data_IF_780690824553
#
_entry.id   IF_780690824553
#
_cell.length_a   1.000
_cell.length_b   1.000
_cell.length_c   1.000
_cell.angle_alpha   90.00
_cell.angle_beta   90.00
_cell.angle_gamma   90.00
#
_symmetry.space_group_name_H-M   'P 1'
#
loop_
_entity.id
_entity.type
_entity.pdbx_description
1 polymer ?
#
# COMPACT_ATOMS: atom_id res chain seq x y z
N UNK A 1 -58.59 -55.01 37.52
CA UNK A 1 -58.63 -53.77 37.74
C UNK A 1 -57.38 -53.18 38.00
N UNK A 2 -56.12 -52.85 37.13
CA UNK A 2 -55.00 -52.42 37.66
C UNK A 2 -54.64 -51.56 36.58
N UNK A 3 -55.08 -49.85 36.75
CA UNK A 3 -54.74 -49.35 35.63
C UNK A 3 -53.20 -48.67 35.91
N UNK A 4 -52.12 -48.56 35.30
CA UNK A 4 -50.48 -48.06 35.30
C UNK A 4 -50.54 -47.41 34.53
N UNK A 5 -50.21 -46.33 35.48
CA UNK A 5 -49.89 -44.57 35.41
C UNK A 5 -48.50 -44.32 34.76
N UNK A 6 -48.94 -44.37 33.36
CA UNK A 6 -48.13 -43.76 32.29
C UNK A 6 -47.88 -42.25 32.13
N UNK A 7 -47.08 -41.89 33.56
CA UNK A 7 -46.92 -40.37 33.39
C UNK A 7 -45.63 -40.01 33.40
N UNK A 8 -45.00 -38.77 33.01
CA UNK A 8 -43.78 -37.64 33.31
C UNK A 8 -42.63 -38.41 32.83
N UNK A 9 -42.31 -38.91 31.11
CA UNK A 9 -40.97 -39.27 30.92
C UNK A 9 -40.11 -37.76 29.78
N UNK A 10 -41.55 -37.75 29.37
CA UNK A 10 -41.01 -36.68 28.58
C UNK A 10 -40.72 -35.01 28.92
N UNK A 11 -40.99 -34.73 30.18
CA UNK A 11 -40.76 -32.95 30.15
C UNK A 11 -38.92 -32.67 31.09
N UNK A 12 -38.41 -34.31 31.25
CA UNK A 12 -37.07 -34.01 31.83
C UNK A 12 -36.48 -34.54 30.07
N UNK A 13 -36.53 -35.12 29.46
CA UNK A 13 -35.74 -34.99 28.27
C UNK A 13 -35.55 -33.70 27.50
N UNK A 14 -36.70 -32.97 27.57
CA UNK A 14 -36.66 -31.40 26.86
C UNK A 14 -35.55 -30.90 27.00
N UNK A 15 -35.67 -31.00 29.18
CA UNK A 15 -34.67 -30.24 29.88
C UNK A 15 -32.93 -30.35 29.15
N UNK A 16 -32.85 -31.77 29.16
CA UNK A 16 -31.30 -31.97 28.63
C UNK A 16 -31.21 -31.74 27.35
N UNK A 17 -31.94 -31.99 26.30
CA UNK A 17 -31.77 -31.25 25.20
C UNK A 17 -31.09 -29.44 25.24
N UNK A 18 -31.80 -29.33 26.01
CA UNK A 18 -32.48 -27.79 25.86
C UNK A 18 -30.93 -27.43 26.93
N UNK A 19 -30.48 -27.73 28.01
CA UNK A 19 -28.98 -27.62 28.56
C UNK A 19 -27.93 -27.98 27.33
N UNK A 20 -27.90 -29.47 26.77
CA UNK A 20 -26.93 -29.38 25.69
C UNK A 20 -26.77 -28.78 24.67
N UNK A 21 -27.78 -27.90 23.78
CA UNK A 21 -28.19 -26.88 23.06
C UNK A 21 -27.24 -25.87 23.56
N UNK A 22 -27.96 -25.45 24.55
CA UNK A 22 -27.09 -23.96 25.41
C UNK A 22 -25.21 -24.35 25.18
N UNK A 23 -24.79 -25.40 25.96
CA UNK A 23 -23.64 -25.44 25.71
C UNK A 23 -22.82 -26.00 24.90
N UNK A 24 -23.28 -26.20 23.44
CA UNK A 24 -22.86 -26.08 22.31
C UNK A 24 -22.97 -24.94 21.58
N UNK A 25 -23.81 -24.39 22.11
CA UNK A 25 -24.03 -22.70 21.33
C UNK A 25 -22.88 -21.98 22.51
N UNK A 26 -22.81 -22.23 23.40
CA UNK A 26 -21.98 -21.43 23.76
C UNK A 26 -20.50 -21.68 23.32
N UNK A 27 -19.95 -23.11 23.04
CA UNK A 27 -19.18 -23.83 22.72
C UNK A 27 -18.49 -23.24 21.26
N UNK A 28 -19.82 -22.33 20.69
CA UNK A 28 -19.46 -22.49 19.25
C UNK A 28 -19.45 -20.75 19.32
N UNK A 29 -19.82 -19.70 20.10
CA UNK A 29 -19.33 -18.57 20.00
C UNK A 29 -17.52 -18.15 20.37
N UNK A 30 -16.60 -18.61 20.73
CA UNK A 30 -15.75 -18.07 20.78
C UNK A 30 -14.98 -18.80 19.45
N UNK A 31 -15.21 -19.49 18.26
CA UNK A 31 -15.30 -20.08 16.83
C UNK A 31 -15.76 -18.46 16.30
N UNK A 32 -16.75 -17.75 16.69
CA UNK A 32 -17.51 -16.83 16.27
C UNK A 32 -17.36 -15.70 15.97
N UNK A 33 -15.69 -15.21 16.94
CA UNK A 33 -15.40 -13.88 17.24
C UNK A 33 -14.13 -13.88 17.12
N UNK A 34 -13.48 -14.95 17.25
CA UNK A 34 -11.73 -15.27 16.79
C UNK A 34 -11.98 -14.32 15.37
N UNK A 35 -12.60 -14.56 14.46
CA UNK A 35 -12.79 -14.09 13.07
C UNK A 35 -12.66 -12.65 12.99
N UNK A 36 -13.40 -12.27 14.03
CA UNK A 36 -13.52 -10.56 14.71
C UNK A 36 -11.90 -10.09 15.18
N UNK A 37 -11.32 -10.92 15.62
CA UNK A 37 -9.78 -10.68 15.78
C UNK A 37 -8.66 -10.43 15.81
N UNK A 38 -8.98 -10.99 14.28
CA UNK A 38 -7.88 -11.21 12.96
C UNK A 38 -7.92 -9.73 12.43
N UNK A 39 -6.80 -9.16 11.69
CA UNK A 39 -6.60 -8.56 11.16
C UNK A 39 -6.76 -8.87 9.51
N UNK A 40 -8.03 -7.55 8.60
CA UNK A 40 -8.67 -8.24 7.54
C UNK A 40 -8.28 -6.99 6.74
N UNK A 41 -7.67 -8.03 5.64
CA UNK A 41 -7.08 -7.06 4.20
C UNK A 41 -8.78 -7.40 2.66
N UNK A 42 -8.44 -6.24 1.76
CA UNK A 42 -9.42 -7.05 0.76
C UNK A 42 -9.03 -5.72 -0.66
N UNK A 43 -8.72 -6.22 -1.62
CA UNK A 43 -8.78 -5.55 -2.57
C UNK A 43 -10.34 -4.59 -2.98
N UNK A 44 -9.87 -3.12 -2.97
CA UNK A 44 -10.76 -2.13 -3.63
C UNK A 44 -10.81 -2.72 -5.05
N UNK A 45 -12.16 -2.28 -5.89
CA UNK A 45 -12.08 -2.29 -7.28
C UNK A 45 -10.80 -1.72 -8.51
N UNK A 46 -9.99 -0.72 -7.78
CA UNK A 46 -9.01 -0.22 -8.50
C UNK A 46 -7.91 -1.50 -7.87
N UNK A 47 -7.87 -2.22 -6.81
CA UNK A 47 -6.94 -3.13 -6.35
C UNK A 47 -6.78 -4.33 -7.77
N UNK A 48 -8.22 -4.80 -7.53
CA UNK A 48 -8.71 -5.85 -9.32
C UNK A 48 -8.33 -5.74 -10.26
N UNK A 49 -8.27 -4.07 -10.88
CA UNK A 49 -7.62 -3.71 -11.56
C UNK A 49 -6.58 -3.68 -12.00
N UNK A 50 -5.59 -3.47 -10.76
CA UNK A 50 -4.28 -3.95 -10.93
C UNK A 50 -3.45 -5.56 -10.37
N UNK A 51 -4.64 -6.56 -10.61
CA UNK A 51 -4.00 -7.69 -9.68
C UNK A 51 -3.47 -8.67 -10.94
N UNK A 52 -2.65 -9.70 -10.82
CA UNK A 52 -2.29 -10.57 -11.01
C UNK A 52 -2.28 -11.65 -10.57
N UNK A 53 -2.04 -12.59 -11.51
CA UNK A 53 -2.49 -14.22 -10.96
C UNK A 53 -1.27 -15.04 -11.41
N UNK A 54 -1.42 -15.73 -10.79
CA UNK A 54 -0.22 -17.21 -11.35
C UNK A 54 -0.74 -17.53 -12.77
N UNK A 55 0.34 -18.22 -13.41
CA UNK A 55 -0.69 -18.24 -14.91
C UNK A 55 -1.10 -20.07 -14.60
N UNK A 56 -2.28 -20.48 -15.13
CA UNK A 56 -2.45 -21.68 -15.13
C UNK A 56 -1.36 -22.75 -15.65
N UNK A 57 -0.88 -23.56 -15.04
CA UNK A 57 0.26 -24.60 -15.44
C UNK A 57 -0.66 -25.92 -15.97
N UNK A 58 -1.88 -25.76 -15.96
CA UNK A 58 -2.39 -26.70 -16.74
C UNK A 58 -3.02 -26.23 -18.25
N UNK A 59 -3.12 -25.10 -18.16
CA UNK A 59 -3.08 -25.40 -19.84
C UNK A 59 -1.83 -24.87 -20.86
N UNK A 60 -1.83 -26.22 -21.18
CA UNK A 60 -0.72 -25.46 -22.45
C UNK A 60 -0.62 -24.73 -23.09
N UNK A 61 0.68 -24.23 -23.47
CA UNK A 61 1.09 -23.24 -24.58
C UNK A 61 -0.03 -23.01 -25.30
N UNK A 62 -0.83 -21.69 -25.35
CA UNK A 62 -1.72 -21.43 -26.52
C UNK A 62 -2.59 -19.92 -25.72
N UNK A 63 -1.66 -19.47 -24.72
CA UNK A 63 -2.72 -18.28 -24.29
C UNK A 63 -1.45 -17.05 -24.55
N UNK A 64 -1.34 -16.24 -25.65
CA UNK A 64 -0.78 -14.86 -25.68
C UNK A 64 -1.82 -14.00 -25.30
N UNK A 65 -1.79 -13.74 -23.97
CA UNK A 65 -2.39 -12.27 -23.68
C UNK A 65 -1.43 -11.30 -24.04
N UNK A 66 -1.54 -11.17 -25.44
CA UNK A 66 -1.12 -10.22 -26.02
C UNK A 66 -2.43 -9.31 -26.71
N UNK A 67 -2.78 -8.42 -27.01
CA UNK A 67 -3.50 -6.88 -27.35
C UNK A 67 -4.75 -7.44 -27.05
N UNK A 68 -5.44 -6.25 -26.36
CA UNK A 68 -6.63 -6.01 -26.46
C UNK A 68 -7.28 -4.90 -25.32
N UNK A 69 -6.98 -5.43 -23.98
CA UNK A 69 -7.56 -4.30 -22.35
C UNK A 69 -6.26 -3.79 -22.27
N UNK A 70 -5.27 -3.06 -22.23
CA UNK A 70 -4.43 -2.03 -21.87
C UNK A 70 -4.83 -1.38 -21.43
N UNK A 71 -6.11 -0.56 -21.44
CA UNK A 71 -6.19 0.51 -21.42
C UNK A 71 -6.74 1.04 -19.36
N UNK A 72 -7.09 0.17 -19.07
CA UNK A 72 -8.19 0.60 -17.94
C UNK A 72 -7.30 0.20 -16.42
N UNK A 73 -5.83 -0.51 -16.56
CA UNK A 73 -5.05 -0.98 -15.62
C UNK A 73 -4.51 0.04 -14.64
N UNK A 74 -5.44 -0.10 -13.33
CA UNK A 74 -5.11 1.03 -12.11
C UNK A 74 -3.78 1.06 -11.50
N UNK A 75 -3.16 1.73 -12.25
CA UNK A 75 -1.16 2.02 -11.42
C UNK A 75 -1.34 1.65 -10.14
N UNK A 76 -1.05 0.89 -9.46
CA UNK A 76 -0.20 0.94 -7.95
C UNK A 76 1.15 1.34 -7.88
N UNK A 77 1.10 2.23 -6.98
CA UNK A 77 2.74 2.77 -6.59
C UNK A 77 3.51 2.65 -5.68
N UNK A 78 4.26 2.87 -5.70
CA UNK A 78 4.90 1.89 -3.88
C UNK A 78 4.61 3.28 -3.35
N UNK A 79 4.14 4.10 -3.45
CA UNK A 79 3.82 5.01 -1.76
C UNK A 79 2.02 4.61 -1.70
N UNK A 80 1.83 3.98 -2.75
CA UNK A 80 0.27 2.72 -2.19
C UNK A 80 0.77 1.74 -1.50
N UNK A 81 1.92 1.14 -1.40
CA UNK A 81 2.24 0.07 -0.58
C UNK A 81 2.35 1.12 1.03
N UNK A 82 3.33 2.32 0.31
CA UNK A 82 3.51 2.98 2.04
C UNK A 82 2.67 3.31 2.50
N UNK A 83 1.02 4.10 2.25
CA UNK A 83 -0.18 4.22 2.83
C UNK A 83 -0.60 3.32 3.50
N UNK A 84 -0.60 2.00 3.02
CA UNK A 84 -1.05 0.55 3.78
C UNK A 84 -0.24 0.61 4.58
N UNK A 85 1.28 0.39 4.70
CA UNK A 85 2.00 0.45 5.87
C UNK A 85 1.38 1.61 6.94
N UNK A 86 1.29 2.79 7.05
CA UNK A 86 1.02 3.88 7.60
C UNK A 86 -0.77 3.50 8.68
N UNK A 87 -1.69 3.18 7.31
CA UNK A 87 -2.72 2.32 7.58
C UNK A 87 -2.77 1.42 8.65
N UNK A 88 -1.66 0.44 8.65
CA UNK A 88 -1.47 -0.43 9.44
C UNK A 88 -1.40 -0.36 10.73
N UNK A 89 -0.13 0.85 10.92
CA UNK A 89 0.30 1.47 11.84
C UNK A 89 -0.87 2.57 12.91
N UNK A 90 -1.37 3.36 12.60
CA UNK A 90 -1.70 4.18 12.95
C UNK A 90 -3.68 3.91 12.66
N UNK A 91 -3.92 3.06 11.84
CA UNK A 91 -5.05 3.32 11.68
C UNK A 91 -5.97 3.94 11.24
N UNK A 92 -7.24 4.50 12.44
CA UNK A 92 -7.90 5.84 11.82
C UNK A 92 -7.61 7.14 12.09
N UNK A 93 -6.07 7.10 12.80
CA UNK A 93 -5.27 8.55 13.01
C UNK A 93 -4.35 9.19 12.11
N UNK A 94 -3.98 8.16 11.35
CA UNK A 94 -3.88 8.22 9.67
C UNK A 94 -4.66 9.31 8.97
N UNK A 95 -4.27 10.20 7.91
CA UNK A 95 -5.01 11.09 7.35
C UNK A 95 -4.96 10.71 5.48
N UNK A 96 -4.52 9.22 5.85
CA UNK A 96 -3.99 8.96 4.38
C UNK A 96 -4.90 7.31 4.12
N UNK A 97 -5.72 7.38 3.19
CA UNK A 97 -6.26 6.22 2.50
C UNK A 97 -5.71 5.69 1.51
N UNK A 98 -6.30 4.04 1.80
CA UNK A 98 -5.42 2.93 0.56
C UNK A 98 -5.90 3.34 -0.39
N UNK A 99 -6.00 3.58 -1.62
CA UNK A 99 -7.05 3.60 -2.81
C UNK A 99 -7.30 2.11 -3.41
N UNK A 100 -6.31 1.14 -3.63
CA UNK A 100 -6.43 -0.41 -4.28
C UNK A 100 -6.70 -1.35 -3.30
N UNK A 101 -6.79 -1.23 -1.60
CA UNK A 101 -7.01 -2.13 -0.96
C UNK A 101 -8.06 -1.65 0.35
N UNK A 102 -7.68 -2.13 1.20
CA UNK A 102 -8.94 -1.92 2.27
C UNK A 102 -8.43 -2.69 3.59
N UNK A 103 -7.81 -2.04 4.58
CA UNK A 103 -7.59 -2.61 5.98
C UNK A 103 -8.19 -2.47 7.36
N UNK A 104 -8.53 -3.45 7.55
CA UNK A 104 -9.42 -3.07 9.28
C UNK A 104 -8.38 -3.60 9.91
N UNK A 105 -9.21 -3.09 11.23
CA UNK A 105 -8.52 -3.62 12.59
C UNK A 105 -7.29 -3.53 12.70
N UNK A 106 -6.68 -2.83 12.46
CA UNK A 106 -4.97 -2.58 12.46
C UNK A 106 -4.30 -2.84 13.94
N UNK A 107 -5.37 -1.99 15.20
CA UNK A 107 -4.87 -2.62 16.23
C UNK A 107 -5.09 -4.25 16.64
N UNK A 108 -5.16 -4.82 15.66
CA UNK A 108 -4.88 -6.46 15.92
C UNK A 108 -4.08 -6.58 15.48
N UNK A 109 -3.04 -5.83 14.85
CA UNK A 109 -1.75 -6.01 14.13
C UNK A 109 -0.78 -6.01 14.90
N UNK A 110 0.16 -7.52 14.99
CA UNK A 110 0.97 -7.42 15.86
C UNK A 110 2.34 -6.63 15.58
N UNK A 111 2.76 -7.07 14.24
CA UNK A 111 3.74 -7.25 13.72
C UNK A 111 3.91 -7.00 12.06
N UNK A 112 4.46 -6.06 10.95
CA UNK A 112 4.31 -6.07 9.75
C UNK A 112 6.02 -6.38 9.58
N UNK A 113 5.99 -7.24 8.54
CA UNK A 113 7.29 -7.24 7.13
C UNK A 113 7.17 -6.94 6.16
N UNK A 114 8.35 -6.40 5.69
CA UNK A 114 8.21 -6.02 4.70
C UNK A 114 9.15 -6.70 4.07
N UNK A 115 9.17 -7.33 2.75
CA UNK A 115 10.52 -8.02 2.07
C UNK A 115 10.56 -7.74 0.68
N UNK A 116 11.87 -7.04 0.33
CA UNK A 116 12.27 -6.31 -0.84
C UNK A 116 13.13 -7.27 -1.13
N UNK A 117 12.69 -8.01 -2.62
CA UNK A 117 13.60 -8.95 -3.29
C UNK A 117 14.23 -8.42 -4.95
N UNK A 118 14.97 -7.67 -5.30
CA UNK A 118 15.46 -7.24 -6.51
C UNK A 118 16.09 -8.30 -7.55
N UNK A 119 15.36 -8.17 -8.52
CA UNK A 119 15.95 -9.06 -9.61
C UNK A 119 14.85 -9.88 -10.37
N UNK A 120 13.54 -9.77 -9.22
CA UNK A 120 12.45 -10.53 -9.75
C UNK A 120 11.78 -9.74 -10.06
N UNK A 121 11.00 -10.56 -11.47
CA UNK A 121 9.69 -9.63 -12.12
C UNK A 121 8.16 -10.44 -11.63
N UNK A 122 7.12 -10.04 -12.22
CA UNK A 122 6.02 -10.62 -12.24
C UNK A 122 6.24 -11.55 -13.32
N UNK A 123 6.67 -11.34 -14.70
CA UNK A 123 7.18 -11.85 -15.46
C UNK A 123 7.73 -13.39 -15.35
N UNK A 124 9.07 -12.91 -14.91
CA UNK A 124 10.02 -14.16 -14.43
C UNK A 124 9.34 -14.79 -13.30
N UNK A 125 7.97 -14.78 -12.80
CA UNK A 125 7.42 -15.33 -12.00
C UNK A 125 6.61 -16.12 -12.63
N UNK A 126 6.21 -15.69 -13.55
CA UNK A 126 4.79 -16.54 -14.71
C UNK A 126 5.64 -17.30 -15.25
N UNK A 127 7.10 -17.15 -15.85
CA UNK A 127 7.62 -17.89 -16.91
C UNK A 127 8.47 -19.12 -15.86
N UNK A 128 8.21 -19.60 -14.82
CA UNK A 128 9.22 -20.04 -13.64
C UNK A 128 7.89 -20.30 -12.32
N UNK A 129 7.31 -20.73 -12.81
CA UNK A 129 5.91 -21.44 -11.30
C UNK A 129 6.48 -22.57 -10.81
N UNK A 130 6.77 -23.10 -11.29
CA UNK A 130 7.23 -24.84 -10.71
C UNK A 130 8.63 -24.31 -10.05
N UNK A 131 9.36 -23.09 -9.97
CA UNK A 131 10.55 -22.95 -9.05
C UNK A 131 10.20 -22.23 -7.64
N UNK A 132 8.76 -22.08 -7.65
CA UNK A 132 7.69 -21.05 -6.53
C UNK A 132 6.82 -21.91 -5.92
N UNK A 133 6.48 -22.92 -5.68
CA UNK A 133 5.26 -23.75 -5.21
C UNK A 133 4.92 -23.46 -3.84
N UNK A 134 6.07 -22.85 -3.00
CA UNK A 134 5.55 -22.55 -1.82
C UNK A 134 4.83 -21.21 -2.03
N UNK A 135 5.81 -19.82 -2.73
CA UNK A 135 4.89 -19.19 -2.96
C UNK A 135 3.54 -18.86 -3.42
N UNK A 136 3.37 -19.70 -4.53
CA UNK A 136 2.18 -20.04 -4.74
C UNK A 136 0.98 -20.38 -3.69
N UNK A 137 1.48 -21.48 -2.94
CA UNK A 137 0.86 -22.23 -1.33
C UNK A 137 0.33 -20.86 -1.09
N UNK A 138 1.26 -19.90 -0.56
CA UNK A 138 1.29 -19.02 0.79
C UNK A 138 -0.15 -17.63 -0.26
N UNK A 139 -0.08 -17.38 -1.91
CA UNK A 139 -0.37 -16.51 -2.45
C UNK A 139 -0.89 -17.03 -3.40
N UNK A 140 -2.52 -17.98 -3.35
CA UNK A 140 -3.16 -19.08 -4.64
C UNK A 140 -3.75 -17.80 -5.23
N UNK A 141 -4.25 -16.41 -4.88
CA UNK A 141 -4.89 -15.79 -6.04
C UNK A 141 -3.75 -14.72 -6.61
N UNK A 142 -2.33 -14.50 -6.51
CA UNK A 142 -1.59 -14.54 -7.26
C UNK A 142 -1.45 -12.95 -5.76
N UNK A 143 -0.98 -11.66 -6.80
CA UNK A 143 -0.52 -10.67 -6.32
C UNK A 143 -0.80 -9.34 -6.92
N UNK A 144 -0.40 -8.10 -6.87
CA UNK A 144 -0.47 -6.67 -7.52
C UNK A 144 0.47 -6.48 -8.37
N UNK A 145 0.27 -5.79 -9.33
CA UNK A 145 1.29 -4.82 -10.27
C UNK A 145 1.74 -3.55 -9.92
N UNK A 146 3.22 -3.59 -8.94
CA UNK A 146 3.48 -2.32 -8.61
C UNK A 146 4.66 -1.76 -10.02
N UNK A 147 3.97 -0.15 -9.72
CA UNK A 147 5.29 0.47 -11.01
C UNK A 147 5.90 0.55 -10.40
N UNK A 148 7.67 -0.06 -10.84
CA UNK A 148 8.72 0.09 -10.20
C UNK A 148 8.79 2.03 -10.31
N UNK A 149 9.60 2.05 -8.73
CA UNK A 149 9.77 3.28 -8.55
C UNK A 149 11.30 4.23 -9.72
N UNK A 150 11.70 3.52 -10.36
CA UNK A 150 12.49 3.57 -11.37
C UNK A 150 12.01 4.22 -12.65
N UNK A 151 10.75 4.32 -12.67
CA UNK A 151 10.05 4.68 -14.04
C UNK A 151 9.50 5.60 -13.47
N UNK A 152 9.89 6.46 -12.30
CA UNK A 152 9.67 7.77 -12.38
C UNK A 152 10.82 8.58 -11.12
N UNK A 153 11.63 8.12 -11.60
CA UNK A 153 13.14 8.73 -11.19
C UNK A 153 13.26 8.48 -9.26
N UNK A 154 12.42 7.45 -9.01
CA UNK A 154 12.61 7.30 -7.44
C UNK A 154 13.54 6.12 -7.06
N UNK A 155 13.63 5.54 -6.08
CA UNK A 155 14.08 4.44 -5.34
C UNK A 155 13.06 3.70 -4.18
N UNK A 156 13.11 2.44 -4.55
CA UNK A 156 12.54 1.66 -3.67
C UNK A 156 12.48 2.21 -2.40
N UNK A 157 13.92 2.15 -1.90
CA UNK A 157 14.15 2.19 -0.09
C UNK A 157 13.63 3.97 0.07
N UNK A 158 13.97 5.03 -0.87
CA UNK A 158 13.58 6.11 -0.48
C UNK A 158 12.10 6.28 -0.47
N UNK A 159 10.88 5.59 -1.12
CA UNK A 159 9.33 5.81 -0.95
C UNK A 159 9.21 4.73 0.09
N UNK A 160 9.39 3.87 0.71
CA UNK A 160 9.39 2.96 1.75
C UNK A 160 9.78 3.17 2.95
N UNK A 161 10.53 4.48 3.13
CA UNK A 161 11.13 5.17 4.47
C UNK A 161 11.10 6.28 4.15
N UNK A 162 10.69 7.13 3.56
CA UNK A 162 10.19 8.55 3.45
C UNK A 162 8.63 9.29 3.33
N UNK A 163 7.95 9.42 4.51
CA UNK A 163 6.56 9.49 5.08
C UNK A 163 6.53 10.97 4.08
N UNK A 164 5.24 10.96 2.86
CA UNK A 164 4.89 11.54 2.85
C UNK A 164 4.57 13.49 3.33
N UNK A 165 5.21 14.08 2.66
CA UNK A 165 5.40 15.80 3.20
C UNK A 165 3.86 16.25 3.83
N UNK A 166 3.67 16.16 4.96
CA UNK A 166 2.13 16.91 5.34
C UNK A 166 1.72 18.18 4.76
N UNK A 167 0.44 18.95 4.38
CA UNK A 167 0.26 19.58 3.97
C UNK A 167 1.07 20.79 4.42
N UNK A 168 1.04 20.80 6.00
CA UNK A 168 1.54 21.96 6.72
C UNK A 168 3.09 22.09 6.47
N UNK A 169 4.01 21.05 6.32
CA UNK A 169 5.30 21.11 5.65
C UNK A 169 5.78 21.80 4.57
N UNK A 170 4.65 21.36 3.52
CA UNK A 170 4.77 21.85 2.36
C UNK A 170 4.50 22.98 2.13
N UNK A 171 3.61 24.06 2.72
CA UNK A 171 3.38 24.97 3.34
C UNK A 171 4.93 25.96 3.23
N UNK A 172 5.07 25.35 4.84
CA UNK A 172 6.36 26.11 5.51
C UNK A 172 7.45 25.65 4.18
N UNK A 173 7.96 24.74 3.38
CA UNK A 173 8.72 24.82 2.24
C UNK A 173 8.30 25.60 1.01
N UNK A 174 7.22 25.97 0.85
CA UNK A 174 6.33 26.88 0.11
C UNK A 174 7.31 28.38 0.50
N UNK A 175 7.01 28.45 1.45
CA UNK A 175 7.21 29.68 2.53
C UNK A 175 8.66 30.24 2.26
N UNK A 176 9.44 29.19 2.41
CA UNK A 176 10.96 29.11 2.68
C UNK A 176 11.43 28.98 1.08
N UNK A 177 11.30 28.51 0.27
CA UNK A 177 11.77 28.26 -1.06
C UNK A 177 10.91 29.02 -1.96
N UNK A 178 10.06 29.14 -2.39
CA UNK A 178 9.04 29.90 -3.22
C UNK A 178 8.01 28.44 -3.91
N UNK A 179 8.50 27.55 -4.14
CA UNK A 179 7.83 26.46 -4.72
C UNK A 179 8.67 25.07 -4.09
N UNK A 180 8.01 24.04 -4.29
CA UNK A 180 8.07 23.04 -4.14
C UNK A 180 9.26 22.00 -4.56
N UNK A 181 8.79 22.72 -6.78
CA UNK A 181 10.59 22.74 -7.39
C UNK A 181 11.58 22.85 -6.54
N UNK A 182 11.34 23.87 -6.39
CA UNK A 182 12.28 24.96 -5.73
C UNK A 182 12.96 24.41 -4.74
N UNK A 183 12.55 23.45 -3.35
CA UNK A 183 12.65 23.33 -2.66
C UNK A 183 13.35 21.62 -2.93
N UNK A 184 13.04 21.10 -3.76
CA UNK A 184 13.51 19.90 -4.58
C UNK A 184 15.25 20.10 -4.97
N UNK A 185 15.05 20.88 -5.10
CA UNK A 185 16.01 21.31 -6.42
C UNK A 185 17.49 21.67 -5.84
N UNK A 186 17.07 22.41 -4.43
CA UNK A 186 18.12 22.77 -3.78
C UNK A 186 18.04 21.56 -2.28
N UNK A 187 17.29 20.05 -2.53
CA UNK A 187 17.33 19.15 -1.74
C UNK A 187 16.71 18.91 -0.35
N UNK A 188 15.68 19.98 0.03
CA UNK A 188 14.91 19.99 1.55
C UNK A 188 13.79 19.35 0.88
N UNK A 189 13.70 18.58 -0.17
CA UNK A 189 12.68 17.87 -0.31
C UNK A 189 13.29 16.77 -1.10
N UNK A 190 12.69 15.43 -0.94
CA UNK A 190 13.00 14.05 -1.41
C UNK A 190 12.15 13.97 -3.00
N UNK A 191 12.75 13.77 -4.02
CA UNK A 191 12.05 13.29 -4.79
C UNK A 191 10.92 12.24 -4.73
N UNK A 192 10.07 12.48 -4.77
CA UNK A 192 8.54 11.59 -4.25
C UNK A 192 7.46 12.14 -5.31
N UNK A 193 7.77 13.28 -5.84
CA UNK A 193 7.20 14.07 -7.06
C UNK A 193 6.76 13.16 -8.18
N UNK A 194 7.73 12.33 -9.09
CA UNK A 194 7.55 11.84 -9.87
C UNK A 194 6.21 10.98 -10.04
N UNK A 195 5.97 10.34 -9.42
CA UNK A 195 4.98 9.54 -9.05
C UNK A 195 3.31 10.08 -9.24
N UNK A 196 3.44 11.42 -8.92
CA UNK A 196 2.14 12.13 -9.43
C UNK A 196 2.50 12.90 -10.92
N UNK A 197 3.28 12.77 -11.65
CA UNK A 197 3.34 13.35 -12.89
C UNK A 197 3.40 12.38 -14.05
N UNK A 198 2.36 12.67 -14.81
CA UNK A 198 2.10 10.98 -15.79
C UNK A 198 3.49 11.11 -16.56
N UNK A 199 4.15 10.11 -16.27
CA UNK A 199 4.88 9.35 -17.11
C UNK A 199 4.51 9.36 -18.52
N UNK A 200 5.18 10.38 -19.29
CA UNK A 200 4.90 10.79 -20.34
C UNK A 200 6.16 9.93 -20.62
N UNK A 201 6.31 8.71 -21.97
CA UNK A 201 6.69 7.82 -22.40
C UNK A 201 7.72 8.24 -23.39
N UNK A 202 8.88 8.75 -23.80
CA UNK A 202 10.00 9.51 -24.35
C UNK A 202 9.98 8.85 -25.60
N UNK A 203 8.37 7.62 -25.57
CA UNK A 203 7.96 7.50 -27.33
C UNK A 203 6.80 8.30 -27.93
N UNK A 204 6.51 9.21 -27.06
CA UNK A 204 5.36 9.65 -27.18
C UNK A 204 5.61 11.36 -27.72
N UNK A 205 6.65 11.86 -28.13
CA UNK A 205 6.98 13.46 -27.74
C UNK A 205 8.17 13.39 -28.73
N UNK A 206 7.93 12.48 -30.05
CA UNK A 206 8.20 12.99 -31.46
C UNK A 206 7.48 12.15 -32.61
N UNK A 207 6.89 12.94 -33.38
CA UNK A 207 6.02 12.37 -34.37
C UNK A 207 5.81 13.68 -35.08
N UNK A 208 6.29 14.73 -35.15
CA UNK A 208 6.48 15.79 -36.13
C UNK A 208 7.71 16.75 -36.36
N UNK A 209 8.81 16.81 -36.85
CA UNK A 209 9.27 17.88 -36.84
C UNK A 209 11.20 17.45 -37.67
N UNK A 210 11.08 16.89 -38.97
CA UNK A 210 12.90 16.78 -39.04
C UNK A 210 13.52 17.93 -38.67
N UNK A 211 14.99 17.38 -38.78
CA UNK A 211 15.82 18.89 -39.07
C UNK A 211 17.02 18.78 -38.23
N UNK A 212 17.89 17.69 -37.05
CA UNK A 212 19.44 18.00 -37.47
C UNK A 212 19.98 18.84 -36.45
N UNK A 213 20.72 18.81 -35.08
CA UNK A 213 21.36 19.13 -34.56
C UNK A 213 22.21 18.30 -33.09
N UNK A 214 23.31 17.56 -33.61
CA UNK A 214 24.44 17.07 -32.81
C UNK A 214 24.21 17.49 -31.18
N UNK A 215 24.03 16.34 -30.38
CA UNK A 215 25.18 16.51 -29.41
C UNK A 215 24.68 14.80 -28.49
N UNK A 216 25.84 14.24 -28.12
CA UNK A 216 25.50 13.03 -27.27
C UNK A 216 25.98 13.95 -25.88
N UNK A 217 24.81 13.12 -24.87
CA UNK A 217 24.66 13.53 -23.13
C UNK A 217 25.85 11.86 -22.93
N UNK A 218 27.04 12.41 -21.84
CA UNK A 218 27.70 11.89 -21.41
C UNK A 218 27.08 11.49 -19.79
N UNK A 219 27.86 10.15 -19.65
CA UNK A 219 27.10 9.04 -18.15
C UNK A 219 27.35 10.65 -17.00
N UNK A 220 26.50 10.42 -16.01
CA UNK A 220 27.13 11.39 -14.68
C UNK A 220 27.95 10.62 -13.83
N UNK A 221 29.27 11.08 -13.39
CA UNK A 221 30.31 10.47 -12.83
C UNK A 221 29.28 10.36 -11.51
N UNK A 222 29.93 9.23 -10.44
CA UNK A 222 30.26 9.22 -9.29
C UNK A 222 30.80 10.34 -8.51
N UNK A 223 30.48 11.18 -7.56
CA UNK A 223 30.73 12.11 -7.09
C UNK A 223 31.32 11.72 -5.45
N UNK A 224 32.18 11.91 -4.99
CA UNK A 224 33.08 11.63 -4.29
C UNK A 224 32.31 12.77 -2.38
N UNK A 225 32.34 11.61 -1.77
CA UNK A 225 32.17 12.41 -0.51
C UNK A 225 33.83 13.08 0.05
N UNK A 226 33.36 14.67 -0.03
CA UNK A 226 34.16 15.54 0.85
C UNK A 226 33.10 16.50 1.60
N UNK A 227 33.90 16.33 2.97
CA UNK A 227 33.31 16.67 4.38
C UNK A 227 33.21 18.33 4.29
N UNK A 228 32.27 19.00 4.43
CA UNK A 228 32.79 20.24 5.04
C UNK A 228 31.71 20.68 6.69
N UNK A 229 32.00 20.75 7.19
CA UNK A 229 31.34 21.94 8.72
C UNK A 229 30.11 22.42 8.83
N UNK A 230 29.49 22.17 9.73
CA UNK A 230 28.28 22.57 11.11
C UNK A 230 28.05 23.63 10.71
N UNK A 231 26.89 24.44 9.87
CA UNK A 231 26.46 25.74 9.67
C UNK A 231 25.18 26.30 11.01
N UNK A 232 25.30 26.83 11.54
CA UNK A 232 24.24 27.05 12.59
C UNK A 232 22.60 27.11 11.90
N UNK A 233 22.08 26.81 13.17
CA UNK A 233 20.52 26.92 13.27
C UNK A 233 20.00 28.03 13.11
N UNK A 234 19.19 28.58 12.25
CA UNK A 234 18.44 29.59 11.99
C UNK A 234 17.36 30.28 12.95
N UNK A 235 17.58 31.45 13.49
CA UNK A 235 16.93 32.02 14.51
C UNK A 235 15.32 31.97 14.45
N UNK A 236 14.81 31.56 15.38
CA UNK A 236 13.30 31.48 16.19
C UNK A 236 12.60 33.31 15.51
N UNK A 237 11.68 33.09 14.17
CA UNK A 237 10.81 34.66 14.35
C UNK A 237 9.95 34.05 15.85
N UNK A 238 9.96 34.59 16.67
CA UNK A 238 8.82 35.04 17.91
C UNK A 238 7.72 36.24 17.56
N UNK A 239 6.75 35.42 17.72
CA UNK A 239 5.14 35.94 16.77
C UNK A 239 4.72 36.70 18.26
N UNK A 240 4.84 38.43 17.73
CA UNK A 240 4.18 39.53 18.43
C UNK A 240 3.14 39.40 19.37
N UNK A 241 3.33 39.65 20.44
CA UNK A 241 1.85 39.36 20.89
C UNK A 241 1.04 40.99 20.55
N UNK A 242 -0.81 40.74 20.27
CA UNK A 242 -1.52 41.34 19.68
C UNK A 242 -2.59 42.02 21.40
N UNK A 243 -2.07 43.19 21.82
CA UNK A 243 -2.97 43.53 22.97
C UNK A 243 -4.16 43.92 22.44
N UNK A 244 -4.85 43.02 23.23
CA UNK A 244 -6.78 43.45 23.52
C UNK A 244 -7.04 44.88 23.62
N UNK A 245 -7.44 45.93 23.25
CA UNK A 245 -8.21 46.86 23.49
C UNK A 245 -9.51 46.28 24.46
N UNK A 246 -9.91 46.88 25.68
CA UNK A 246 -11.16 47.22 26.12
C UNK A 246 -11.78 48.40 25.81
N UNK A 247 -12.75 48.11 25.64
CA UNK A 247 -13.82 49.30 25.39
C UNK A 247 -14.60 49.61 26.96
N UNK A 248 -14.45 50.87 27.24
CA UNK A 248 -15.59 51.45 28.27
C UNK A 248 -16.69 51.87 27.08
#
# INVERSE_FOLDING_TARGET
MHVEETASVAPAAAKTIGEELVTLRARRRPFTDAWKEMPKFYMTDDGYKAAWSWPDIDRGAGGTDADGAEEDKTAVYMQDIQALLLVSLLGQETPILTRWCRYLRHAKTSHMVVVVVKGLSADSLAENVERFPELRNIFPDGGVRVVPSAKYGATTESELTQVPISFRSGQKLRCVFGSLQAAEAKGAVFRCYGAFVPVVRPSDADSGGDAEGSAAPSRPNALKSGGVAASEPPVQCKPAAVESKTHD
#
